data_IF_322728040431
#
_entry.id   IF_322728040431
#
_cell.length_a   1.000
_cell.length_b   1.000
_cell.length_c   1.000
_cell.angle_alpha   90.00
_cell.angle_beta   90.00
_cell.angle_gamma   90.00
#
_symmetry.space_group_name_H-M   'P 1'
#
loop_
_entity.id
_entity.type
_entity.pdbx_description
1 polymer ?
#
# COMPACT_ATOMS: atom_id res chain seq x y z
N UNK A 1 -4.25 -40.75 12.11
CA UNK A 1 -5.86 -40.46 11.04
C UNK A 1 -6.16 -38.96 11.40
N UNK A 2 -5.08 -38.33 10.60
CA UNK A 2 -4.85 -36.52 10.50
C UNK A 2 -4.92 -36.21 9.03
N UNK A 3 -6.46 -36.11 8.94
CA UNK A 3 -6.45 -35.63 7.94
C UNK A 3 -6.61 -33.77 7.45
N UNK A 4 -6.20 -33.60 8.55
CA UNK A 4 -6.01 -32.03 8.95
C UNK A 4 -4.76 -31.71 7.50
N UNK A 5 -4.18 -32.37 6.15
CA UNK A 5 -3.68 -32.21 5.52
C UNK A 5 -3.63 -30.80 5.02
N UNK A 6 -2.83 -30.08 5.03
CA UNK A 6 -2.30 -28.75 4.15
C UNK A 6 -3.64 -28.14 3.40
N UNK A 7 -4.09 -27.14 3.96
CA UNK A 7 -4.85 -26.46 3.71
C UNK A 7 -4.18 -25.86 2.77
N UNK A 8 -5.11 -25.81 1.12
CA UNK A 8 -4.17 -25.20 -0.07
C UNK A 8 -4.37 -23.57 0.13
N UNK A 9 -3.27 -23.34 0.53
CA UNK A 9 -3.06 -21.74 0.96
C UNK A 9 -3.91 -21.24 -0.44
N UNK A 10 -4.99 -20.66 0.07
CA UNK A 10 -5.30 -20.34 -1.77
C UNK A 10 -4.40 -19.10 -2.40
N UNK A 11 -3.97 -19.63 -3.63
CA UNK A 11 -2.89 -18.23 -4.26
C UNK A 11 -4.00 -17.23 -4.50
N UNK A 12 -4.11 -16.29 -3.79
CA UNK A 12 -4.54 -14.82 -4.19
C UNK A 12 -4.12 -14.58 -5.87
N UNK A 13 -2.82 -14.40 -5.84
CA UNK A 13 -2.35 -14.18 -7.15
C UNK A 13 -2.61 -15.14 -8.27
N UNK A 14 -2.83 -16.21 -7.94
CA UNK A 14 -3.61 -17.36 -8.97
C UNK A 14 -4.99 -16.62 -9.42
N UNK A 15 -6.38 -16.99 -8.04
CA UNK A 15 -7.62 -16.49 -8.00
C UNK A 15 -7.46 -15.33 -8.67
N UNK A 16 -6.65 -14.08 -8.39
CA UNK A 16 -7.04 -12.69 -9.09
C UNK A 16 -6.62 -12.15 -10.20
N UNK A 17 -5.67 -13.03 -10.70
CA UNK A 17 -5.22 -12.96 -12.13
C UNK A 17 -4.17 -11.51 -12.06
N UNK A 18 -3.45 -11.20 -10.84
CA UNK A 18 -2.95 -10.01 -10.44
C UNK A 18 -2.03 -9.71 -11.18
N UNK A 19 -1.39 -10.42 -11.99
CA UNK A 19 0.18 -10.44 -13.16
C UNK A 19 -0.77 -9.98 -14.26
N UNK A 20 -1.56 -10.10 -14.62
CA UNK A 20 -2.32 -9.59 -16.01
C UNK A 20 -3.57 -8.25 -15.53
N UNK A 21 -3.62 -7.72 -14.27
CA UNK A 21 -4.03 -6.17 -13.49
C UNK A 21 -3.00 -5.31 -14.22
N UNK A 22 -3.67 -4.17 -14.54
CA UNK A 22 -2.74 -2.72 -14.27
C UNK A 22 -3.12 -2.17 -13.07
N UNK A 23 -4.04 -2.42 -12.01
CA UNK A 23 -4.54 -1.80 -11.04
C UNK A 23 -5.45 -2.84 -10.14
N UNK A 24 -5.23 -2.93 -8.91
CA UNK A 24 -6.00 -3.24 -8.12
C UNK A 24 -6.51 -2.32 -6.91
N UNK A 25 -7.63 -2.25 -6.61
CA UNK A 25 -8.28 -2.02 -5.27
C UNK A 25 -8.50 -2.83 -4.31
N UNK A 26 -7.63 -2.52 -2.73
CA UNK A 26 -8.19 -3.51 -2.18
C UNK A 26 -9.45 -2.31 -1.06
N UNK A 27 -10.67 -3.24 -1.14
CA UNK A 27 -11.64 -2.07 -0.41
C UNK A 27 -12.59 -3.00 0.75
N UNK A 28 -12.31 -2.26 2.26
CA UNK A 28 -12.72 -3.14 3.35
C UNK A 28 -14.36 -2.24 3.61
N UNK A 29 -15.24 -3.58 4.14
CA UNK A 29 -16.67 -2.83 4.12
C UNK A 29 -16.51 -2.19 5.95
N UNK A 30 -15.47 -1.66 6.38
CA UNK A 30 -15.50 -1.35 7.69
C UNK A 30 -14.05 -1.06 7.95
N UNK A 31 -14.00 -0.38 9.22
CA UNK A 31 -12.35 0.07 9.90
C UNK A 31 -11.76 -1.57 10.30
N UNK A 32 -10.45 -1.69 10.79
CA UNK A 32 -9.95 -3.00 10.46
C UNK A 32 -10.47 -4.37 10.16
N UNK A 33 -11.12 -4.32 8.98
CA UNK A 33 -11.35 -5.23 8.31
C UNK A 33 -10.35 -6.48 7.20
N UNK A 34 -8.80 -5.95 8.14
CA UNK A 34 -7.55 -6.64 6.93
C UNK A 34 -7.42 -5.97 6.13
N UNK A 35 -7.83 -4.80 5.48
CA UNK A 35 -7.45 -4.35 3.99
C UNK A 35 -5.58 -4.22 4.20
N UNK A 36 -4.86 -4.15 4.86
CA UNK A 36 -3.68 -4.06 5.22
C UNK A 36 -2.92 -5.19 5.16
N UNK A 37 -3.52 -6.22 5.90
CA UNK A 37 -3.02 -7.85 5.64
C UNK A 37 -3.01 -8.30 4.31
N UNK A 38 -4.23 -7.99 3.61
CA UNK A 38 -4.38 -8.89 2.92
C UNK A 38 -3.45 -7.57 1.57
N UNK A 39 -3.04 -6.41 1.70
CA UNK A 39 -1.82 -6.18 0.72
C UNK A 39 -0.96 -6.48 1.19
N UNK A 40 -0.57 -6.14 2.51
CA UNK A 40 1.07 -7.20 2.59
C UNK A 40 1.42 -8.79 2.40
N UNK A 41 -0.15 -9.33 2.20
CA UNK A 41 0.01 -10.24 1.29
C UNK A 41 0.04 -11.03 0.12
N UNK A 42 -0.52 -9.93 -0.72
CA UNK A 42 -0.33 -9.60 -2.12
C UNK A 42 1.17 -9.02 -2.39
N UNK A 43 1.75 -8.15 -1.66
CA UNK A 43 3.16 -7.80 -2.47
C UNK A 43 4.09 -8.78 -1.79
N UNK A 44 3.64 -9.54 -0.67
CA UNK A 44 4.63 -10.52 -0.66
C UNK A 44 4.40 -11.25 -1.83
N UNK A 45 3.36 -11.51 -2.20
CA UNK A 45 2.95 -13.00 -3.07
C UNK A 45 3.95 -12.46 -4.32
N UNK A 46 3.66 -11.30 -4.79
CA UNK A 46 3.84 -10.47 -5.95
C UNK A 46 5.44 -10.43 -6.00
N UNK A 47 6.38 -10.67 -4.98
CA UNK A 47 7.55 -10.47 -4.54
C UNK A 47 8.27 -12.33 -4.46
N UNK A 48 7.99 -13.31 -4.19
CA UNK A 48 7.66 -14.74 -3.78
C UNK A 48 7.40 -14.79 -5.45
N UNK A 49 6.47 -14.60 -6.31
CA UNK A 49 6.44 -14.79 -7.66
C UNK A 49 7.78 -14.21 -8.80
N UNK A 50 8.41 -13.85 -8.46
CA UNK A 50 9.74 -13.17 -9.30
C UNK A 50 8.94 -11.94 -10.30
N UNK A 51 8.18 -11.43 -10.08
CA UNK A 51 7.83 -10.13 -10.57
C UNK A 51 8.79 -9.19 -11.10
N UNK A 52 9.14 -8.92 -12.33
CA UNK A 52 10.24 -7.38 -12.48
C UNK A 52 9.18 -6.31 -12.52
N UNK A 53 8.04 -6.32 -13.06
CA UNK A 53 7.21 -4.61 -12.81
C UNK A 53 7.20 -4.60 -12.04
N UNK A 54 7.65 -3.32 -11.34
CA UNK A 54 7.44 -2.83 -9.93
C UNK A 54 6.28 -2.75 -9.69
N UNK A 55 5.87 -3.14 -8.58
CA UNK A 55 4.35 -1.79 -7.62
C UNK A 55 4.86 -0.70 -7.29
N UNK A 56 3.24 -0.24 -7.58
CA UNK A 56 2.95 0.83 -7.23
C UNK A 56 1.74 1.41 -5.72
N UNK A 57 1.99 2.12 -4.58
CA UNK A 57 0.95 1.90 -3.63
C UNK A 57 0.64 3.08 -3.33
N UNK A 58 -0.51 3.20 -3.25
CA UNK A 58 -1.29 4.56 -2.77
C UNK A 58 -2.06 4.50 -1.78
N UNK A 59 -2.86 5.17 -1.49
CA UNK A 59 -4.15 5.39 -0.07
C UNK A 59 -5.35 5.72 -0.91
N UNK A 60 -6.49 5.64 -0.97
CA UNK A 60 -7.17 5.98 -1.08
C UNK A 60 -8.42 6.32 0.65
N UNK A 61 -8.38 7.44 0.75
CA UNK A 61 -9.32 7.92 1.76
C UNK A 61 -9.18 9.09 2.53
N UNK A 62 -9.92 9.54 3.73
CA UNK A 62 -9.58 10.47 4.84
C UNK A 62 -8.26 10.57 5.13
N UNK A 63 -7.46 11.51 4.76
CA UNK A 63 -6.55 11.90 5.35
C UNK A 63 -6.18 11.80 6.78
N UNK A 64 -5.50 10.70 7.50
CA UNK A 64 -5.05 10.77 8.86
C UNK A 64 -5.99 10.76 9.72
N UNK A 65 -7.43 10.64 10.07
CA UNK A 65 -7.96 10.58 10.75
C UNK A 65 -7.47 10.01 11.99
N UNK A 66 -6.79 11.22 12.88
CA UNK A 66 -6.02 11.41 14.19
C UNK A 66 -6.86 10.75 15.51
N UNK A 67 -8.16 9.61 14.93
CA UNK A 67 -8.56 9.09 15.93
C UNK A 67 -8.67 7.70 15.77
N UNK A 68 -7.27 7.39 15.70
CA UNK A 68 -7.07 6.14 15.76
C UNK A 68 -6.07 6.23 16.95
N UNK A 69 -5.62 7.34 17.64
CA UNK A 69 -5.07 7.57 18.26
C UNK A 69 -5.70 6.86 19.64
N UNK A 70 -6.75 7.30 19.97
CA UNK A 70 -7.60 6.59 20.66
C UNK A 70 -7.46 5.48 21.08
N UNK A 71 -8.06 4.52 20.22
CA UNK A 71 -7.96 2.80 20.31
C UNK A 71 -6.55 2.70 20.30
N UNK A 72 -5.61 2.66 20.42
CA UNK A 72 -4.36 2.39 21.45
C UNK A 72 -4.09 1.28 20.36
N UNK A 73 -4.21 0.71 19.50
CA UNK A 73 -3.80 0.24 17.98
C UNK A 73 -2.89 0.66 17.26
N UNK A 74 -1.51 0.17 17.06
CA UNK A 74 -1.08 0.93 15.73
C UNK A 74 -1.13 0.94 14.95
N UNK A 75 -1.48 1.76 13.78
CA UNK A 75 -1.63 1.84 12.54
C UNK A 75 -0.79 0.30 11.64
N UNK A 76 -1.66 -0.97 11.20
CA UNK A 76 -0.97 -1.15 10.24
C UNK A 76 0.10 -0.86 9.41
N UNK A 77 1.20 -1.22 9.61
CA UNK A 77 2.01 -1.01 8.87
C UNK A 77 2.44 -1.77 7.13
N UNK A 78 2.53 -1.07 6.28
CA UNK A 78 3.17 -1.71 4.87
C UNK A 78 4.52 -2.10 4.85
N UNK A 79 4.52 -3.02 4.77
CA UNK A 79 5.87 -3.56 4.07
C UNK A 79 6.66 -3.86 2.64
N UNK A 80 6.93 -2.76 2.09
CA UNK A 80 7.78 -2.67 0.78
C UNK A 80 8.79 -3.41 0.36
N UNK A 81 9.13 -3.95 -0.71
CA UNK A 81 10.63 -4.12 -1.09
C UNK A 81 10.77 -3.24 -1.68
N UNK A 82 12.15 -2.80 -1.84
CA UNK A 82 13.27 -2.46 -2.52
C UNK A 82 12.75 -2.11 -4.41
N UNK A 83 12.76 -0.41 -4.95
CA UNK A 83 11.88 -1.06 -5.94
C UNK A 83 10.43 -0.67 -5.96
N UNK A 84 9.73 -0.37 -4.93
CA UNK A 84 8.35 -0.33 -5.25
C UNK A 84 8.16 1.28 -5.28
N UNK A 85 7.01 1.32 -5.67
CA UNK A 85 6.95 3.14 -6.42
C UNK A 85 5.33 3.39 -5.04
N UNK A 86 5.67 4.46 -4.77
CA UNK A 86 4.45 5.14 -3.63
C UNK A 86 4.79 6.64 -4.20
N UNK A 87 3.20 6.90 -3.53
CA UNK A 87 2.49 8.05 -3.16
C UNK A 87 1.77 7.92 -2.41
N UNK A 88 2.12 9.08 -1.59
CA UNK A 88 1.69 9.27 0.05
C UNK A 88 2.71 10.92 0.53
N UNK A 89 1.00 11.35 1.11
CA UNK A 89 1.21 12.11 1.73
C UNK A 89 2.62 12.28 2.59
N UNK A 90 3.04 13.54 2.35
CA UNK A 90 4.74 14.24 3.21
C UNK A 90 4.59 13.74 5.10
N UNK A 91 3.69 13.57 5.51
CA UNK A 91 4.14 14.06 6.91
C UNK A 91 3.85 12.40 7.22
N UNK A 92 2.87 11.33 6.50
CA UNK A 92 2.67 9.57 6.68
C UNK A 92 4.24 9.15 5.68
N UNK A 93 4.53 9.81 4.80
CA UNK A 93 6.23 8.97 4.50
C UNK A 93 7.14 9.14 5.61
N UNK A 94 7.48 10.74 6.28
CA UNK A 94 7.93 10.52 7.76
C UNK A 94 8.21 9.14 8.51
N UNK A 95 7.49 8.75 8.52
CA UNK A 95 7.01 7.10 9.71
C UNK A 95 7.82 6.33 8.90
N UNK A 96 8.08 6.09 7.68
CA UNK A 96 8.40 4.92 7.09
C UNK A 96 10.34 4.82 7.64
N UNK A 97 10.55 3.30 7.62
CA UNK A 97 11.81 3.09 8.12
C UNK A 97 12.44 2.38 6.44
N UNK A 98 11.80 2.46 5.75
CA UNK A 98 12.37 2.29 4.27
C UNK A 98 12.75 3.35 3.43
N UNK A 99 14.17 3.22 3.00
CA UNK A 99 14.98 4.37 2.48
C UNK A 99 13.97 5.10 1.12
N UNK A 100 13.67 6.15 0.93
CA UNK A 100 13.12 6.17 0.09
C UNK A 100 13.74 7.95 -0.62
N UNK A 101 13.57 7.42 -2.07
CA UNK A 101 14.05 8.52 -3.00
C UNK A 101 13.15 9.35 -3.80
N UNK A 102 12.93 10.55 -3.65
CA UNK A 102 11.77 11.30 -4.20
C UNK A 102 12.11 11.59 -5.63
N UNK A 103 11.15 11.07 -6.21
CA UNK A 103 11.00 11.31 -7.84
C UNK A 103 10.14 12.52 -8.21
N UNK A 104 8.81 12.85 -7.50
CA UNK A 104 8.28 14.07 -8.13
C UNK A 104 7.51 14.12 -7.13
N UNK A 105 6.96 15.74 -6.97
CA UNK A 105 6.10 16.60 -6.53
C UNK A 105 4.83 16.44 -7.11
N UNK A 106 3.47 15.81 -6.53
CA UNK A 106 2.57 16.04 -7.45
C UNK A 106 1.78 17.13 -7.03
N UNK A 107 1.69 18.05 -6.92
CA UNK A 107 1.29 19.52 -6.66
C UNK A 107 -0.45 18.95 -5.84
N UNK A 108 -0.71 17.91 -5.42
CA UNK A 108 -1.81 17.39 -5.27
C UNK A 108 -1.89 17.47 -3.12
N UNK A 109 -2.33 18.73 -2.33
CA UNK A 109 -2.61 18.73 -1.29
C UNK A 109 -3.20 18.36 -0.43
N UNK A 110 -3.33 17.66 0.47
CA UNK A 110 -3.54 16.66 1.61
C UNK A 110 -3.94 17.52 3.19
N UNK A 111 -4.47 17.03 4.31
CA UNK A 111 -4.61 17.58 5.31
C UNK A 111 -2.98 17.14 6.02
N UNK A 112 -2.17 16.40 5.52
CA UNK A 112 -1.02 15.21 5.75
C UNK A 112 0.06 16.25 5.09
N UNK A 113 0.00 16.81 4.27
CA UNK A 113 0.68 17.33 2.89
C UNK A 113 0.99 17.30 1.64
N UNK A 114 1.63 17.77 1.08
CA UNK A 114 1.52 17.47 0.05
C UNK A 114 1.84 16.00 -0.52
N UNK A 115 1.22 14.99 -1.76
CA UNK A 115 1.59 13.88 -2.00
C UNK A 115 2.89 13.59 -2.80
N UNK A 116 3.60 12.96 -2.40
CA UNK A 116 5.18 12.85 -2.73
C UNK A 116 5.01 11.55 -3.57
N UNK A 117 5.80 11.81 -4.67
CA UNK A 117 5.52 10.31 -5.79
C UNK A 117 7.46 9.52 -5.20
N UNK A 118 7.46 8.58 -4.83
CA UNK A 118 9.01 8.20 -4.29
C UNK A 118 9.27 6.58 -4.73
N UNK A 119 10.03 6.36 -4.36
CA UNK A 119 11.24 5.02 -4.61
C UNK A 119 11.12 4.33 -3.45
N UNK A 120 10.98 3.10 -3.16
CA UNK A 120 12.10 2.23 -1.92
C UNK A 120 13.34 1.93 -2.49
N UNK A 121 14.15 2.74 -1.94
CA UNK A 121 15.60 2.07 -2.25
C UNK A 121 16.04 0.89 -1.35
N UNK A 122 15.56 0.63 -0.13
CA UNK A 122 15.60 -0.53 0.53
C UNK A 122 14.00 -1.09 1.04
N UNK A 123 14.53 -2.00 1.86
CA UNK A 123 13.14 -2.99 2.09
C UNK A 123 12.98 -2.29 3.37
N UNK A 124 11.37 -2.10 3.71
CA UNK A 124 10.85 -1.45 5.27
C UNK A 124 9.57 -1.34 5.04
N UNK A 125 9.44 -0.50 6.23
CA UNK A 125 7.86 -0.34 6.24
C UNK A 125 7.42 1.23 5.78
N UNK A 126 6.20 1.20 5.36
CA UNK A 126 5.72 2.45 4.72
C UNK A 126 4.83 2.61 5.57
N UNK A 127 4.48 3.79 5.37
CA UNK A 127 2.85 4.86 5.64
C UNK A 127 2.23 5.20 4.62
N UNK A 128 0.77 5.00 4.49
CA UNK A 128 0.16 5.38 2.98
C UNK A 128 -0.97 6.72 3.63
N UNK A 129 -1.14 7.56 3.36
CA UNK A 129 -1.95 8.89 3.33
C UNK A 129 -2.02 9.28 1.82
N UNK A 130 -3.57 8.92 1.41
CA UNK A 130 -3.66 9.82 0.12
C UNK A 130 -4.38 10.45 -0.29
N UNK A 131 -5.01 11.22 -1.31
CA UNK A 131 -6.23 12.37 -1.46
C UNK A 131 -7.83 11.60 -1.30
N UNK A 132 -9.00 12.01 -1.08
CA UNK A 132 -10.14 11.56 -0.75
C UNK A 132 -10.91 12.06 -2.33
N UNK A 133 -9.91 12.90 -3.10
CA UNK A 133 -10.87 12.77 -4.54
C UNK A 133 -10.37 12.14 -5.65
N UNK A 134 -11.73 11.57 -5.95
CA UNK A 134 -11.71 10.66 -7.63
C UNK A 134 -10.74 10.99 -8.32
N UNK A 135 -10.58 12.45 -8.64
CA UNK A 135 -9.56 13.05 -9.87
C UNK A 135 -8.32 12.90 -9.36
N UNK A 136 -7.77 12.95 -8.45
CA UNK A 136 -6.68 13.56 -8.04
C UNK A 136 -6.21 11.93 -7.59
N UNK A 137 -6.71 11.09 -7.25
CA UNK A 137 -6.41 9.53 -7.49
C UNK A 137 -6.01 9.02 -8.80
N UNK A 138 -6.68 9.90 -10.23
CA UNK A 138 -6.72 9.24 -11.05
C UNK A 138 -5.46 9.95 -12.21
N UNK A 139 -5.09 11.15 -10.97
CA UNK A 139 -4.01 11.75 -11.61
C UNK A 139 -2.74 11.19 -11.29
N UNK A 140 -2.90 10.16 -9.71
CA UNK A 140 -1.48 9.96 -9.44
C UNK A 140 -1.33 8.63 -10.32
N UNK A 141 -2.45 7.61 -10.79
CA UNK A 141 -2.04 6.93 -11.98
C UNK A 141 -1.35 7.04 -12.84
N UNK A 142 -1.43 8.56 -13.30
CA UNK A 142 -0.99 8.84 -14.57
C UNK A 142 0.61 9.88 -14.41
N UNK A 143 0.95 9.59 -13.85
CA UNK A 143 2.30 10.09 -13.05
C UNK A 143 2.97 9.09 -12.54
#
# INVERSE_FOLDING_TARGET
MDAFAAGSSIDLFQLTGLQDLQSLAIIGLSKNAGKTTCLNHIIATWQEAGQTRPLALTSIGRDGESEDILSGYEKPRIYVPAGTLIASAQAALQNSDALLEILELSNIRTALGEVIICRALSDGYVELAGPSVTDEISSIKRL
#
